data_IF_256941967898
#
_entry.id   IF_256941967898
#
_cell.length_a   1.000
_cell.length_b   1.000
_cell.length_c   1.000
_cell.angle_alpha   90.00
_cell.angle_beta   90.00
_cell.angle_gamma   90.00
#
_symmetry.space_group_name_H-M   'P 1'
#
loop_
_entity.id
_entity.type
_entity.pdbx_description
1 polymer ?
#
# COMPACT_ATOMS: atom_id res chain seq x y z
N UNK A 1 -24.66 -8.20 -15.13
CA UNK A 1 -24.71 -8.23 -13.12
C UNK A 1 -23.93 -6.79 -12.81
N UNK A 2 -24.54 -6.07 -11.65
CA UNK A 2 -23.71 -4.88 -11.22
C UNK A 2 -22.82 -5.05 -10.83
N UNK A 3 -21.96 -3.85 -10.91
CA UNK A 3 -20.54 -4.30 -10.33
C UNK A 3 -20.67 -4.55 -8.72
N UNK A 4 -19.70 -5.51 -8.18
CA UNK A 4 -19.12 -5.47 -6.97
C UNK A 4 -18.02 -5.54 -6.72
N UNK A 5 -17.56 -4.73 -6.09
CA UNK A 5 -16.51 -4.14 -5.40
C UNK A 5 -16.10 -4.40 -3.75
N UNK A 6 -14.67 -5.35 -3.91
CA UNK A 6 -14.34 -5.47 -2.62
C UNK A 6 -13.17 -4.48 -2.33
N UNK A 7 -13.61 -3.85 -1.37
CA UNK A 7 -12.44 -2.73 -0.57
C UNK A 7 -11.95 -3.32 0.04
N UNK A 8 -10.64 -3.84 -0.23
CA UNK A 8 -9.43 -3.92 1.82
C UNK A 8 -9.80 -3.69 2.44
N UNK A 9 -8.97 -4.11 3.76
CA UNK A 9 -8.51 -3.66 4.54
C UNK A 9 -9.38 -1.95 4.96
N UNK A 10 -10.35 -1.85 5.61
CA UNK A 10 -10.89 -1.24 5.93
C UNK A 10 -10.46 -0.34 7.14
N UNK A 11 -10.14 -1.05 8.52
CA UNK A 11 -9.69 -0.35 9.29
C UNK A 11 -9.78 0.95 9.91
N UNK A 12 -8.59 1.36 9.19
CA UNK A 12 -8.37 3.36 9.23
C UNK A 12 -8.61 3.83 8.38
N UNK A 13 -9.92 3.28 7.30
CA UNK A 13 -9.84 4.02 6.40
C UNK A 13 -11.30 4.11 5.87
N UNK A 14 -12.07 4.14 6.65
CA UNK A 14 -13.68 4.44 6.76
C UNK A 14 -13.65 5.27 5.94
N UNK A 15 -13.44 6.41 5.70
CA UNK A 15 -13.40 7.80 4.66
C UNK A 15 -13.19 7.29 3.43
N UNK A 16 -12.19 6.77 3.27
CA UNK A 16 -11.84 6.28 1.79
C UNK A 16 -13.00 5.91 0.98
N UNK A 17 -13.33 4.53 2.40
CA UNK A 17 -14.51 3.87 2.12
C UNK A 17 -15.47 4.10 1.88
N UNK A 18 -16.25 5.34 2.56
CA UNK A 18 -17.62 6.19 1.99
C UNK A 18 -17.01 6.61 0.48
N UNK A 19 -16.20 7.45 0.01
CA UNK A 19 -15.93 8.51 -0.70
C UNK A 19 -15.98 7.24 -2.04
N UNK A 20 -15.15 5.89 -2.03
CA UNK A 20 -15.26 4.66 -3.34
C UNK A 20 -16.85 4.59 -3.40
N UNK A 21 -17.33 4.11 -2.00
CA UNK A 21 -18.51 3.70 -2.32
C UNK A 21 -20.07 4.53 -2.70
N UNK A 22 -19.83 6.08 -2.80
CA UNK A 22 -20.67 7.05 -3.06
C UNK A 22 -20.24 7.25 -4.83
N UNK A 23 -19.10 7.14 -4.98
CA UNK A 23 -18.87 7.26 -6.62
C UNK A 23 -18.86 6.05 -7.29
N UNK A 24 -18.67 5.11 -6.77
CA UNK A 24 -18.92 3.85 -7.89
C UNK A 24 -20.48 3.70 -8.13
N UNK A 25 -21.53 4.06 -6.93
CA UNK A 25 -22.91 4.47 -6.77
C UNK A 25 -23.54 5.44 -8.09
N UNK A 26 -22.74 6.61 -7.94
CA UNK A 26 -22.69 7.26 -8.93
C UNK A 26 -22.13 6.81 -10.71
N UNK A 27 -21.80 6.23 -10.70
CA UNK A 27 -21.30 5.14 -12.15
C UNK A 27 -22.44 4.42 -12.17
N UNK A 28 -22.90 3.77 -11.20
CA UNK A 28 -23.56 2.72 -11.75
C UNK A 28 -24.24 2.54 -10.25
N UNK A 29 -25.58 3.01 -10.34
CA UNK A 29 -26.90 3.25 -8.88
C UNK A 29 -26.81 1.31 -8.07
N UNK A 30 -26.65 0.46 -8.89
CA UNK A 30 -27.12 -0.65 -8.39
C UNK A 30 -25.08 -0.80 -7.86
N UNK A 31 -24.38 -0.74 -8.18
CA UNK A 31 -23.25 -1.04 -7.55
C UNK A 31 -23.13 -1.52 -6.28
N UNK A 32 -22.56 -2.40 -5.61
CA UNK A 32 -22.18 -3.24 -4.28
C UNK A 32 -20.86 -2.74 -3.64
N UNK A 33 -20.57 -2.13 -2.81
CA UNK A 33 -19.42 -2.31 -2.22
C UNK A 33 -19.10 -2.80 -1.05
N UNK A 34 -18.70 -4.05 -0.61
CA UNK A 34 -18.14 -4.79 0.07
C UNK A 34 -16.88 -4.27 1.06
N UNK A 35 -17.02 -3.79 2.53
CA UNK A 35 -15.53 -3.62 3.04
C UNK A 35 -15.11 -4.92 3.47
N UNK A 36 -13.80 -5.10 3.59
CA UNK A 36 -13.31 -6.70 4.13
C UNK A 36 -12.17 -5.99 5.22
N UNK A 37 -12.00 -6.91 6.48
CA UNK A 37 -10.50 -6.48 7.03
C UNK A 37 -10.12 -7.74 7.99
N UNK A 38 -9.18 -8.34 7.98
CA UNK A 38 -9.07 -8.99 8.97
C UNK A 38 -9.58 -9.28 10.24
N UNK A 39 -9.70 -7.91 10.71
CA UNK A 39 -9.79 -7.55 12.03
C UNK A 39 -11.47 -7.60 11.99
N UNK A 40 -12.26 -8.98 12.52
CA UNK A 40 -13.89 -8.70 12.28
C UNK A 40 -14.76 -7.96 13.23
N UNK A 41 -13.98 -7.16 14.50
CA UNK A 41 -14.30 -6.45 15.45
C UNK A 41 -13.95 -4.95 14.79
N UNK A 42 -13.09 -4.78 13.91
CA UNK A 42 -12.28 -3.24 13.85
C UNK A 42 -13.32 -2.29 13.90
N UNK A 43 -13.26 -1.16 14.57
CA UNK A 43 -14.40 -0.04 14.69
C UNK A 43 -15.24 -0.07 13.50
N UNK A 44 -14.33 0.57 11.86
CA UNK A 44 -15.40 1.22 11.07
C UNK A 44 -16.01 0.08 10.59
N UNK A 45 -15.83 -1.45 10.77
CA UNK A 45 -16.96 -2.73 10.92
C UNK A 45 -18.34 -2.30 10.61
N UNK A 46 -18.69 -1.73 11.97
CA UNK A 46 -20.35 -1.23 12.08
C UNK A 46 -20.53 0.18 11.39
N UNK A 47 -20.05 1.06 10.89
CA UNK A 47 -20.32 2.12 9.89
C UNK A 47 -20.54 1.70 8.41
N UNK A 48 -20.48 0.50 8.07
CA UNK A 48 -20.14 0.19 6.63
C UNK A 48 -21.90 -0.62 6.50
N UNK A 49 -22.15 -0.47 5.19
CA UNK A 49 -23.31 -1.37 5.18
C UNK A 49 -23.30 -2.69 4.71
N UNK A 50 -21.82 -3.34 3.68
CA UNK A 50 -21.37 -4.52 3.79
C UNK A 50 -20.05 -4.83 4.28
N UNK A 51 -20.19 -5.59 5.60
CA UNK A 51 -18.89 -6.40 5.82
C UNK A 51 -18.53 -7.49 5.90
N UNK A 52 -17.37 -8.09 5.11
CA UNK A 52 -17.18 -9.44 5.42
C UNK A 52 -15.54 -9.47 5.85
N UNK A 53 -15.14 -10.73 7.09
CA UNK A 53 -14.55 -10.98 7.86
C UNK A 53 -13.24 -11.53 6.76
N UNK A 54 -12.24 -11.04 6.21
CA UNK A 54 -11.35 -11.82 5.62
C UNK A 54 -10.04 -12.06 6.17
N UNK A 55 -9.87 -14.26 6.09
CA UNK A 55 -8.67 -13.70 6.54
C UNK A 55 -7.18 -12.90 6.39
N UNK A 56 -6.54 -12.85 7.34
CA UNK A 56 -4.79 -12.19 6.75
C UNK A 56 -4.69 -13.13 5.61
N UNK A 57 -3.83 -12.47 5.13
CA UNK A 57 -3.34 -12.74 3.30
C UNK A 57 -2.58 -13.95 3.62
N UNK A 58 -1.92 -13.77 4.92
CA UNK A 58 -0.91 -15.27 4.66
C UNK A 58 -1.47 -16.53 5.51
N UNK A 59 -2.74 -16.26 5.66
CA UNK A 59 -3.20 -17.79 5.91
C UNK A 59 -4.29 -18.27 4.63
N UNK A 60 -4.63 -16.99 3.78
CA UNK A 60 -5.87 -17.09 2.73
C UNK A 60 -5.22 -17.74 1.73
N UNK A 61 -5.95 -19.14 1.19
CA UNK A 61 -5.63 -19.93 0.13
C UNK A 61 -6.41 -19.48 -0.89
N UNK A 62 -5.87 -19.38 -2.17
CA UNK A 62 -6.32 -19.24 -3.12
C UNK A 62 -7.71 -19.51 -3.28
N UNK A 63 -7.92 -21.27 -2.96
CA UNK A 63 -9.32 -21.29 -3.17
C UNK A 63 -9.74 -20.97 -2.80
N UNK A 64 -9.81 -20.98 -1.09
CA UNK A 64 -10.48 -19.81 -0.55
C UNK A 64 -10.81 -18.61 -0.68
N UNK A 65 -10.08 -17.27 -1.03
CA UNK A 65 -10.35 -16.65 -2.06
C UNK A 65 -11.16 -16.04 -2.63
N UNK A 66 -11.36 -17.56 -3.92
CA UNK A 66 -12.26 -17.65 -4.92
C UNK A 66 -13.26 -18.28 -4.28
N UNK A 67 -13.86 -19.17 -3.60
CA UNK A 67 -15.04 -18.97 -2.83
C UNK A 67 -15.59 -18.19 -2.06
N UNK A 68 -14.81 -17.16 -1.18
CA UNK A 68 -15.39 -16.17 -0.98
C UNK A 68 -15.56 -14.68 -1.75
N UNK A 69 -15.14 -14.78 -3.13
CA UNK A 69 -15.53 -14.05 -4.21
C UNK A 69 -16.92 -14.45 -4.80
N UNK A 70 -16.82 -15.90 -4.86
CA UNK A 70 -17.99 -16.37 -5.70
C UNK A 70 -19.23 -16.54 -4.71
N UNK A 71 -18.89 -16.52 -3.19
CA UNK A 71 -19.89 -16.28 -2.63
C UNK A 71 -20.70 -15.09 -2.61
N UNK A 72 -20.07 -14.00 -2.45
CA UNK A 72 -20.33 -12.62 -2.51
C UNK A 72 -20.69 -11.94 -3.72
N UNK A 73 -20.31 -12.91 -4.66
CA UNK A 73 -20.57 -12.35 -6.34
C UNK A 73 -19.82 -11.40 -6.44
N UNK A 74 -18.91 -10.85 -6.22
CA UNK A 74 -17.08 -9.58 -6.30
C UNK A 74 -16.52 -10.05 -7.49
N UNK A 75 -17.11 -9.37 -8.05
CA UNK A 75 -16.50 -8.49 -9.63
C UNK A 75 -15.15 -8.22 -9.76
N UNK A 76 -14.54 -7.16 -8.65
CA UNK A 76 -13.73 -6.37 -8.55
C UNK A 76 -12.69 -6.17 -7.42
N UNK A 77 -11.48 -5.96 -7.49
CA UNK A 77 -11.24 -6.23 -5.83
C UNK A 77 -10.02 -4.83 -6.15
N UNK A 78 -10.49 -3.82 -4.74
CA UNK A 78 -9.54 -2.42 -4.68
C UNK A 78 -8.64 -2.59 -3.34
N UNK A 79 -7.62 -3.16 -3.82
CA UNK A 79 -6.30 -2.99 -2.76
C UNK A 79 -6.31 -1.64 -1.63
N UNK A 80 -6.14 -1.79 -0.80
CA UNK A 80 -5.84 -0.25 0.02
C UNK A 80 -4.42 -0.47 0.53
N UNK A 81 -4.03 -1.20 1.36
CA UNK A 81 -2.97 -1.70 2.18
C UNK A 81 -1.60 -1.52 1.61
N UNK A 82 -0.44 -1.06 1.48
CA UNK A 82 0.88 -1.25 1.01
C UNK A 82 0.83 -2.62 1.03
N UNK A 83 0.54 -3.45 2.12
CA UNK A 83 1.46 -4.78 2.95
C UNK A 83 0.46 -5.40 2.04
N UNK A 84 -0.30 -5.53 1.21
CA UNK A 84 -1.21 -6.76 0.70
C UNK A 84 -0.95 -6.12 -0.75
N UNK A 85 -0.51 -5.17 -1.60
CA UNK A 85 -0.12 -5.34 -2.78
C UNK A 85 0.48 -6.04 -3.81
N UNK A 86 1.25 -6.96 -3.06
CA UNK A 86 2.41 -7.92 -3.86
C UNK A 86 1.61 -9.01 -3.76
N UNK A 87 0.51 -9.60 -2.70
CA UNK A 87 -0.25 -10.44 -2.26
C UNK A 87 -1.15 -10.06 -3.30
N UNK A 88 -1.90 -9.50 -3.86
CA UNK A 88 -2.80 -9.51 -5.08
C UNK A 88 -2.77 -9.71 -6.36
N UNK A 89 -1.56 -8.43 -6.77
CA UNK A 89 -0.78 -8.32 -7.87
C UNK A 89 -0.17 -9.96 -8.52
N UNK A 90 -0.07 -11.06 -7.48
CA UNK A 90 0.77 -12.18 -7.97
C UNK A 90 -0.96 -13.30 -7.94
N UNK A 91 -1.97 -12.59 -7.33
CA UNK A 91 -3.05 -13.36 -8.11
C UNK A 91 -3.91 -12.89 -9.26
N UNK A 92 -3.60 -11.53 -9.47
CA UNK A 92 -4.03 -10.95 -10.83
C UNK A 92 -4.70 -11.79 -12.00
N UNK A 93 -4.01 -12.52 -11.95
CA UNK A 93 -4.46 -13.45 -13.27
C UNK A 93 -5.47 -14.60 -12.73
N UNK A 94 -4.93 -15.29 -11.83
CA UNK A 94 -5.68 -16.61 -11.70
C UNK A 94 -7.19 -15.82 -10.75
N UNK A 95 -7.66 -14.68 -10.33
CA UNK A 95 -8.71 -13.95 -9.95
C UNK A 95 -9.34 -13.65 -11.52
N UNK A 96 -8.88 -13.12 -12.59
CA UNK A 96 -8.99 -12.96 -13.88
C UNK A 96 -10.13 -13.90 -14.51
N UNK A 97 -9.35 -15.42 -14.37
CA UNK A 97 -10.03 -16.70 -14.97
C UNK A 97 -11.18 -16.87 -14.26
N UNK A 98 -11.42 -16.47 -12.75
CA UNK A 98 -12.56 -16.58 -12.55
C UNK A 98 -13.54 -15.38 -12.37
N UNK A 99 -13.41 -14.29 -13.81
CA UNK A 99 -14.00 -13.06 -13.96
C UNK A 99 -13.63 -11.99 -12.94
N UNK A 100 -12.71 -11.68 -11.65
CA UNK A 100 -12.32 -11.14 -11.26
C UNK A 100 -11.27 -9.97 -11.26
N UNK A 101 -11.99 -9.13 -11.61
CA UNK A 101 -10.37 -7.54 -11.80
C UNK A 101 -10.39 -7.32 -10.92
N UNK A 102 -8.91 -7.18 -9.97
CA UNK A 102 -7.97 -6.90 -9.41
C UNK A 102 -7.13 -5.82 -9.96
N UNK A 103 -7.54 -4.45 -9.44
CA UNK A 103 -7.17 -2.75 -9.71
C UNK A 103 -5.93 -2.88 -8.54
N UNK A 104 -4.99 -3.16 -9.17
CA UNK A 104 -3.58 -3.49 -8.90
C UNK A 104 -2.19 -3.68 -9.76
N UNK A 105 -1.42 -2.44 -9.55
CA UNK A 105 -0.36 -2.51 -11.06
C UNK A 105 0.35 -3.88 -10.93
N UNK A 106 1.40 -4.59 -11.45
CA UNK A 106 1.71 -5.43 -11.65
C UNK A 106 2.37 -5.88 -10.80
N UNK A 107 3.43 -7.16 -10.48
CA UNK A 107 4.33 -7.32 -9.62
C UNK A 107 5.71 -7.22 -9.17
N UNK A 108 6.36 -6.95 -10.75
CA UNK A 108 7.49 -5.60 -11.06
C UNK A 108 7.31 -4.78 -10.08
N UNK A 109 6.38 -3.62 -10.97
CA UNK A 109 6.11 -2.02 -10.25
C UNK A 109 6.03 -2.16 -9.13
N UNK A 110 5.10 -3.03 -8.06
CA UNK A 110 5.08 -3.20 -6.77
C UNK A 110 6.20 -3.36 -6.07
N UNK A 111 6.95 -4.35 -6.62
CA UNK A 111 8.62 -4.79 -5.90
C UNK A 111 9.31 -3.31 -6.07
N UNK A 112 9.37 -2.71 -7.22
CA UNK A 112 10.09 -1.91 -7.40
C UNK A 112 9.66 -0.46 -6.85
N UNK A 113 8.31 -0.04 -6.18
CA UNK A 113 7.54 1.02 -5.80
C UNK A 113 7.74 0.30 -4.19
N UNK A 114 7.94 -0.28 -3.58
CA UNK A 114 8.35 -1.11 -2.24
C UNK A 114 9.88 -0.46 -1.65
N UNK A 115 10.78 -0.85 -2.66
CA UNK A 115 12.20 -0.26 -2.10
C UNK A 115 12.61 1.07 -2.70
N UNK A 116 12.97 1.49 -1.77
CA UNK A 116 12.80 3.47 -1.94
C UNK A 116 14.14 3.71 -2.88
N UNK A 117 15.14 2.66 -2.27
CA UNK A 117 16.37 2.99 -2.76
C UNK A 117 15.65 2.86 -5.51
N UNK A 118 15.71 0.88 -4.97
CA UNK A 118 15.56 1.02 -6.50
C UNK A 118 14.34 1.92 -7.33
N UNK A 119 13.68 2.63 -6.59
CA UNK A 119 12.68 3.22 -6.84
C UNK A 119 13.57 4.59 -7.24
N UNK A 120 14.27 5.38 -6.90
CA UNK A 120 15.35 6.40 -7.39
C UNK A 120 16.49 6.05 -8.18
N UNK A 121 16.96 4.87 -7.64
CA UNK A 121 17.92 4.56 -9.32
C UNK A 121 16.83 4.24 -10.47
N UNK A 122 16.12 3.94 -10.54
CA UNK A 122 14.85 3.74 -11.77
C UNK A 122 14.74 4.68 -12.21
N UNK A 123 14.38 6.29 -11.43
CA UNK A 123 13.95 7.37 -11.75
C UNK A 123 14.83 8.48 -11.79
N UNK A 124 16.05 8.28 -10.91
CA UNK A 124 16.90 9.71 -11.26
C UNK A 124 17.56 9.94 -12.15
N UNK A 125 17.25 9.86 -13.79
CA UNK A 125 17.44 9.89 -15.15
C UNK A 125 16.43 10.37 -15.61
N UNK A 126 15.19 10.17 -14.89
CA UNK A 126 14.11 10.94 -15.22
C UNK A 126 13.50 12.38 -15.68
N UNK A 127 12.79 13.16 -16.53
CA UNK A 127 12.73 14.38 -16.41
C UNK A 127 12.13 15.48 -14.90
N UNK A 128 11.40 14.16 -14.46
CA UNK A 128 10.94 14.73 -13.08
C UNK A 128 11.69 14.25 -11.91
N UNK A 129 12.12 15.53 -11.59
CA UNK A 129 13.20 15.47 -10.68
C UNK A 129 12.70 14.37 -9.32
N UNK A 130 13.90 13.58 -9.04
CA UNK A 130 13.17 12.46 -7.54
C UNK A 130 14.28 12.81 -6.66
N UNK A 131 13.99 12.71 -4.75
CA UNK A 131 14.86 13.34 -3.76
C UNK A 131 15.79 12.34 -4.61
N UNK A 132 17.39 12.75 -4.03
CA UNK A 132 18.31 11.93 -4.39
C UNK A 132 18.81 10.92 -2.95
N UNK A 133 18.28 9.47 -3.15
CA UNK A 133 18.66 8.56 -2.06
C UNK A 133 19.68 7.69 -2.18
N UNK A 134 20.59 7.69 -1.11
CA UNK A 134 21.94 7.36 -0.50
C UNK A 134 21.75 5.88 0.13
N UNK A 135 22.13 4.58 -0.34
CA UNK A 135 22.19 3.51 0.44
C UNK A 135 23.38 3.35 1.76
N UNK A 136 24.40 4.40 1.66
CA UNK A 136 25.04 5.12 2.71
C UNK A 136 25.38 6.81 2.81
N UNK A 137 25.29 7.24 3.93
CA UNK A 137 25.13 8.94 3.88
C UNK A 137 26.46 9.12 3.09
N UNK A 138 26.40 10.20 2.34
CA UNK A 138 27.58 11.00 1.68
C UNK A 138 27.77 11.62 2.99
N UNK A 139 29.29 12.36 2.20
CA UNK A 139 29.80 13.00 3.52
C UNK A 139 29.43 14.52 2.40
N UNK A 140 29.04 15.40 3.50
CA UNK A 140 28.77 16.70 3.14
C UNK A 140 27.85 16.98 1.62
N UNK A 141 26.69 16.17 1.46
CA UNK A 141 26.29 16.89 0.40
C UNK A 141 24.69 17.59 1.04
N UNK A 142 24.65 17.29 2.13
CA UNK A 142 23.11 17.82 2.63
C UNK A 142 23.73 18.08 4.02
N UNK A 143 22.73 19.73 4.42
CA UNK A 143 23.24 20.06 5.58
C UNK A 143 22.04 19.74 6.40
N UNK A 144 21.41 18.66 5.87
CA UNK A 144 19.70 18.21 7.14
C UNK A 144 19.61 17.03 6.44
N UNK A 145 19.54 15.69 6.95
CA UNK A 145 18.93 14.39 6.27
C UNK A 145 17.50 14.08 6.99
N UNK A 146 16.92 12.88 6.17
CA UNK A 146 15.87 11.99 6.73
C UNK A 146 16.71 10.62 6.15
N UNK A 147 16.36 9.96 7.11
CA UNK A 147 16.81 8.32 7.78
C UNK A 147 15.29 7.81 7.27
N UNK A 148 15.52 6.96 6.92
CA UNK A 148 14.05 5.71 6.67
C UNK A 148 14.49 4.48 6.28
N UNK A 149 13.69 3.53 6.43
CA UNK A 149 13.88 2.00 6.29
C UNK A 149 13.70 2.04 4.78
N UNK A 150 14.52 1.05 4.23
CA UNK A 150 15.00 1.25 2.41
C UNK A 150 13.40 0.59 2.27
N UNK A 151 12.88 -0.41 2.89
CA UNK A 151 11.66 -1.20 2.79
C UNK A 151 10.68 -1.02 3.69
N UNK A 152 9.56 -0.47 3.57
CA UNK A 152 7.85 -0.72 4.53
C UNK A 152 7.52 0.95 4.22
N UNK A 153 6.17 0.70 4.83
CA UNK A 153 5.52 1.77 4.85
C UNK A 153 4.61 2.17 5.61
N UNK A 154 3.77 3.84 5.48
CA UNK A 154 3.04 3.71 7.09
C UNK A 154 3.70 4.79 7.81
N UNK A 155 4.99 5.39 7.24
CA UNK A 155 5.83 6.40 7.61
C UNK A 155 6.41 5.78 9.23
N UNK A 156 6.63 4.49 9.23
CA UNK A 156 7.31 4.21 10.55
C UNK A 156 8.65 4.07 10.63
N UNK A 157 9.36 4.51 11.78
CA UNK A 157 10.97 4.33 11.84
C UNK A 157 11.54 5.48 10.68
N UNK A 158 10.29 6.55 10.19
CA UNK A 158 10.91 8.15 9.66
C UNK A 158 11.72 8.98 11.01
N UNK A 159 13.16 8.90 10.44
CA UNK A 159 13.46 10.55 11.42
C UNK A 159 13.81 11.32 10.49
N UNK A 160 13.20 12.97 10.49
CA UNK A 160 13.22 13.83 9.71
C UNK A 160 14.38 14.88 10.09
N UNK A 161 14.68 15.92 9.75
CA UNK A 161 15.60 17.02 9.66
C UNK A 161 16.79 16.61 10.77
N UNK A 162 17.20 15.65 10.27
CA UNK A 162 18.49 15.33 10.91
C UNK A 162 20.39 16.31 10.71
N UNK A 163 20.56 16.35 11.72
CA UNK A 163 22.61 16.61 11.34
C UNK A 163 22.89 15.70 10.97
N UNK A 164 24.45 15.56 10.37
CA UNK A 164 25.23 14.39 9.72
C UNK A 164 25.25 12.82 10.86
N UNK A 165 25.81 14.31 12.19
CA UNK A 165 26.35 12.79 13.49
C UNK A 165 24.67 11.93 13.72
N UNK A 166 23.72 12.53 14.04
CA UNK A 166 22.55 12.10 14.46
C UNK A 166 21.73 11.29 13.23
N UNK A 167 22.10 11.36 12.02
CA UNK A 167 21.75 10.06 11.14
C UNK A 167 22.75 9.50 11.13
N UNK A 168 24.09 9.35 10.79
CA UNK A 168 25.00 8.02 11.56
C UNK A 168 24.63 7.34 12.93
N UNK A 169 24.53 8.09 14.03
CA UNK A 169 23.85 7.04 15.19
C UNK A 169 22.57 6.27 15.00
N UNK A 170 21.64 7.26 14.31
CA UNK A 170 20.04 6.43 13.99
C UNK A 170 20.38 5.17 13.34
N UNK A 171 21.39 5.00 12.14
CA UNK A 171 22.12 3.97 11.25
C UNK A 171 22.73 3.13 11.86
N UNK A 172 23.30 3.37 13.16
CA UNK A 172 24.16 2.18 13.21
C UNK A 172 23.08 2.07 14.48
N UNK A 173 21.96 2.28 15.32
CA UNK A 173 21.34 1.78 16.27
C UNK A 173 20.21 0.83 15.93
N UNK A 174 19.88 0.44 14.42
CA UNK A 174 18.88 -0.05 13.81
C UNK A 174 19.36 -1.37 13.23
N UNK A 175 18.92 -2.77 13.27
CA UNK A 175 19.32 -3.88 12.60
C UNK A 175 18.56 -3.47 11.07
N UNK A 176 18.72 -3.40 10.15
CA UNK A 176 17.98 -3.54 9.02
C UNK A 176 18.32 -2.41 7.75
N UNK A 177 17.80 -2.31 6.37
CA UNK A 177 18.82 -1.37 5.65
C UNK A 177 17.77 -0.23 5.58
N UNK A 178 18.84 0.59 5.75
CA UNK A 178 17.96 2.23 5.55
C UNK A 178 18.70 2.64 4.86
N UNK A 179 17.87 4.21 4.14
CA UNK A 179 18.30 5.01 3.49
C UNK A 179 18.33 6.35 3.70
N UNK A 180 19.14 7.10 2.92
CA UNK A 180 19.44 8.67 3.20
C UNK A 180 18.88 9.14 1.99
N UNK A 181 18.18 10.40 2.58
CA UNK A 181 18.06 11.81 1.42
C UNK A 181 17.93 13.09 2.60
N UNK A 182 17.91 13.84 1.64
CA UNK A 182 18.25 15.07 2.21
C UNK A 182 17.34 15.67 2.78
N UNK A 183 16.48 16.53 3.42
CA UNK A 183 16.06 17.27 3.91
C UNK A 183 15.31 17.99 3.43
N UNK A 184 14.43 18.55 2.77
CA UNK A 184 13.75 19.16 1.91
C UNK A 184 12.40 19.91 3.02
N UNK A 185 12.60 21.47 3.06
CA UNK A 185 11.59 21.83 3.88
C UNK A 185 10.49 22.46 3.03
N UNK A 186 9.29 22.37 2.90
CA UNK A 186 8.25 22.71 2.59
C UNK A 186 7.19 22.56 3.40
N UNK A 187 5.70 23.12 2.11
CA UNK A 187 4.28 22.69 3.29
C UNK A 187 3.77 21.28 2.76
N UNK A 188 3.83 20.46 3.60
CA UNK A 188 2.85 19.17 3.09
C UNK A 188 1.19 19.70 2.88
#
# INVERSE_FOLDING_TARGET
MPPCILFSSLSAKLALYREVARDAQHFHRDTKVIACDSDPYCSASREVEHFIPLPKISVLSDEKLIEICKLHEISHILPTRDGELLFWAQRKELLAQHNIQVWVSNEECIELCNDKLSFYESWKNCPIPAIPTYETLPDNQASRWVVKPRLGSGGQMIKLDLDYQEACNIASSYTGAFIFQPFVTGRE
#
